data_IF_473071973580
#
_entry.id   IF_473071973580
#
_cell.length_a   1.000
_cell.length_b   1.000
_cell.length_c   1.000
_cell.angle_alpha   90.00
_cell.angle_beta   90.00
_cell.angle_gamma   90.00
#
_symmetry.space_group_name_H-M   'P 1'
#
loop_
_entity.id
_entity.type
_entity.pdbx_description
1 polymer ?
#
# COMPACT_ATOMS: atom_id res chain seq x y z
N UNK A 1 -0.73 -2.78 13.20
CA UNK A 1 -0.10 -2.22 11.59
C UNK A 1 -1.94 -2.41 11.18
N UNK A 2 -2.51 -3.83 10.56
CA UNK A 2 -3.67 -3.87 10.32
C UNK A 2 -5.13 -2.97 10.47
N UNK A 3 -5.40 -2.58 11.66
CA UNK A 3 -6.64 -1.65 12.11
C UNK A 3 -6.17 -0.37 11.78
N UNK A 4 -4.57 -0.15 12.17
CA UNK A 4 -4.46 1.17 12.02
C UNK A 4 -4.57 1.40 10.07
N UNK A 5 -3.85 0.93 9.50
CA UNK A 5 -4.16 0.85 7.90
C UNK A 5 -6.12 1.06 7.47
N UNK A 6 -6.91 -0.24 8.15
CA UNK A 6 -8.24 -0.42 8.20
C UNK A 6 -8.72 1.04 8.27
N UNK A 7 -8.34 1.22 9.33
CA UNK A 7 -9.06 2.99 9.71
C UNK A 7 -8.65 3.99 8.61
N UNK A 8 -7.46 4.09 8.73
CA UNK A 8 -7.04 5.07 7.49
C UNK A 8 -7.87 4.87 5.95
N UNK A 9 -8.05 3.90 5.42
CA UNK A 9 -8.45 3.47 4.71
C UNK A 9 -10.56 3.56 4.53
N UNK A 10 -11.17 3.34 5.26
CA UNK A 10 -12.10 3.12 5.55
C UNK A 10 -12.39 4.40 6.06
N UNK A 11 -11.90 5.69 6.75
CA UNK A 11 -11.90 6.99 7.17
C UNK A 11 -12.11 7.84 5.64
N UNK A 12 -10.87 7.43 4.73
CA UNK A 12 -10.36 8.31 3.20
C UNK A 12 -11.78 7.72 2.33
N UNK A 13 -12.51 6.47 2.33
CA UNK A 13 -13.36 6.26 1.66
C UNK A 13 -14.84 6.42 2.30
N UNK A 14 -15.22 7.13 3.27
CA UNK A 14 -16.18 8.38 3.82
C UNK A 14 -16.22 9.17 3.35
N UNK A 15 -15.16 10.07 3.82
CA UNK A 15 -14.56 11.19 3.15
C UNK A 15 -14.75 11.71 1.92
N UNK A 16 -14.51 10.46 1.06
CA UNK A 16 -14.71 10.94 -0.50
C UNK A 16 -15.86 10.69 -0.93
N UNK A 17 -16.73 10.02 0.13
CA UNK A 17 -18.34 9.85 -0.13
C UNK A 17 -19.31 11.46 -0.16
N UNK A 18 -18.60 12.54 0.82
CA UNK A 18 -19.05 13.63 1.13
C UNK A 18 -19.75 14.47 0.00
N UNK A 19 -18.63 14.63 -0.67
CA UNK A 19 -18.24 15.67 -2.12
C UNK A 19 -19.11 15.80 -3.24
N UNK A 20 -19.62 14.34 -4.09
CA UNK A 20 -20.15 13.90 -5.23
C UNK A 20 -21.76 13.87 -5.14
N UNK A 21 -22.08 13.89 -6.35
CA UNK A 21 -23.62 13.94 -6.71
C UNK A 21 -23.69 12.58 -6.70
N UNK A 22 -25.34 12.04 -6.98
CA UNK A 22 -25.20 10.49 -6.46
C UNK A 22 -25.33 9.82 -8.18
N UNK A 23 -24.81 10.56 -9.06
CA UNK A 23 -24.94 10.31 -10.34
C UNK A 23 -23.51 10.09 -10.44
N UNK A 24 -22.61 10.53 -10.18
CA UNK A 24 -21.37 10.58 -10.22
C UNK A 24 -20.61 9.78 -9.54
N UNK A 25 -21.72 8.99 -8.71
CA UNK A 25 -20.48 7.93 -7.55
C UNK A 25 -20.06 6.62 -8.50
N UNK A 26 -18.86 6.23 -8.81
CA UNK A 26 -18.42 4.60 -8.72
C UNK A 26 -19.51 3.67 -7.81
N UNK A 27 -19.49 2.92 -8.08
CA UNK A 27 -20.18 1.83 -7.32
C UNK A 27 -19.77 1.86 -5.85
N UNK A 28 -18.59 1.79 -5.77
CA UNK A 28 -17.97 1.80 -4.22
C UNK A 28 -18.27 2.63 -3.47
N UNK A 29 -18.46 4.09 -3.75
CA UNK A 29 -18.81 5.02 -3.30
C UNK A 29 -20.38 5.05 -2.47
N UNK A 30 -20.90 4.75 -3.59
CA UNK A 30 -22.76 4.07 -3.35
C UNK A 30 -22.64 3.32 -2.25
N UNK A 31 -22.08 1.86 -2.20
CA UNK A 31 -21.86 0.94 -0.93
C UNK A 31 -21.50 1.86 0.04
N UNK A 32 -20.63 2.32 0.36
CA UNK A 32 -20.02 3.21 1.78
C UNK A 32 -21.03 4.07 2.12
N UNK A 33 -21.71 5.14 1.17
CA UNK A 33 -22.81 6.14 1.61
C UNK A 33 -23.91 5.47 2.10
N UNK A 34 -24.50 4.41 1.47
CA UNK A 34 -25.46 3.11 1.85
C UNK A 34 -25.25 3.17 3.24
N UNK A 35 -23.84 1.90 3.69
CA UNK A 35 -23.72 1.44 5.64
C UNK A 35 -22.72 2.65 5.60
N UNK A 36 -23.46 4.29 5.70
CA UNK A 36 -22.65 4.90 6.81
C UNK A 36 -22.45 4.31 8.21
N UNK A 37 -23.89 4.66 8.85
CA UNK A 37 -23.55 4.25 10.18
C UNK A 37 -22.88 2.92 10.58
N UNK A 38 -22.73 1.72 9.66
CA UNK A 38 -21.86 0.22 10.04
C UNK A 38 -20.51 0.94 9.88
N UNK A 39 -20.10 1.65 8.94
CA UNK A 39 -18.78 2.15 8.71
C UNK A 39 -18.09 3.17 10.13
N UNK A 40 -19.04 3.68 10.38
CA UNK A 40 -18.93 4.94 11.76
C UNK A 40 -18.56 3.98 12.97
N UNK A 41 -19.55 3.16 13.45
CA UNK A 41 -19.25 2.01 14.09
C UNK A 41 -18.19 0.89 14.27
N UNK A 42 -18.05 0.44 12.76
CA UNK A 42 -16.99 -0.21 13.13
C UNK A 42 -15.62 0.47 13.11
N UNK A 43 -15.31 2.10 12.94
CA UNK A 43 -14.37 2.75 12.57
C UNK A 43 -14.18 3.14 14.25
N UNK A 44 -15.31 3.55 14.90
CA UNK A 44 -14.94 3.70 16.58
C UNK A 44 -14.63 2.51 16.88
N UNK A 45 -14.95 1.11 16.82
CA UNK A 45 -14.84 0.32 17.84
C UNK A 45 -13.50 -0.30 17.44
N UNK A 46 -12.60 -0.17 16.01
CA UNK A 46 -11.63 -0.05 15.64
C UNK A 46 -10.52 0.98 16.13
N UNK A 47 -10.88 1.79 16.47
CA UNK A 47 -10.04 3.24 16.87
C UNK A 47 -10.21 2.48 18.70
N UNK A 48 -11.05 2.49 19.36
CA UNK A 48 -10.87 1.98 20.64
C UNK A 48 -9.92 0.71 20.98
N UNK A 49 -10.24 -0.03 20.01
CA UNK A 49 -9.28 -1.63 20.19
C UNK A 49 -7.77 -1.00 20.07
N UNK A 50 -7.64 -0.06 18.97
CA UNK A 50 -5.94 0.19 18.94
C UNK A 50 -5.62 1.04 19.74
N UNK A 51 -6.05 1.54 21.50
CA UNK A 51 -5.54 1.70 22.42
C UNK A 51 -5.02 1.57 22.85
N UNK A 52 -5.17 0.15 23.82
CA UNK A 52 -4.44 -0.52 24.43
C UNK A 52 -3.19 -1.13 23.66
N UNK A 53 -3.56 -1.34 22.01
CA UNK A 53 -2.25 -1.73 21.24
C UNK A 53 -0.65 -0.67 21.45
N UNK A 54 -1.54 0.70 21.06
CA UNK A 54 -0.59 1.65 21.16
C UNK A 54 -0.18 1.78 22.47
N UNK A 55 -0.40 1.59 23.63
CA UNK A 55 -0.31 1.78 24.62
C UNK A 55 0.49 1.06 25.08
N UNK A 56 0.53 -0.35 24.63
CA UNK A 56 1.47 -1.97 25.37
C UNK A 56 2.73 -1.57 23.86
N UNK A 57 3.19 -0.98 23.46
CA UNK A 57 4.08 -0.38 21.94
C UNK A 57 5.25 0.24 22.68
N UNK A 58 6.29 -0.60 22.64
CA UNK A 58 7.44 -0.19 23.19
C UNK A 58 7.89 1.39 22.53
N UNK A 59 8.35 2.33 23.48
CA UNK A 59 8.63 3.51 23.35
C UNK A 59 8.98 4.35 21.78
N UNK A 60 10.08 3.14 21.69
CA UNK A 60 11.29 3.28 20.25
C UNK A 60 10.11 3.40 19.28
N UNK A 61 9.38 2.61 19.08
CA UNK A 61 8.38 2.11 18.05
C UNK A 61 7.09 3.14 17.88
N UNK A 62 6.98 3.48 19.38
CA UNK A 62 5.94 4.59 19.14
C UNK A 62 6.29 5.68 18.80
N UNK A 63 7.50 6.83 19.10
CA UNK A 63 7.94 7.90 18.55
C UNK A 63 7.85 7.49 17.32
N UNK A 64 8.87 6.41 16.47
CA UNK A 64 8.60 6.26 15.05
C UNK A 64 7.29 6.20 13.97
N UNK A 65 6.38 5.93 14.93
CA UNK A 65 4.78 5.86 14.45
C UNK A 65 4.53 6.83 14.68
N UNK A 66 4.34 7.75 15.63
CA UNK A 66 3.94 8.90 15.58
C UNK A 66 4.53 10.11 15.08
N UNK A 67 6.03 10.12 14.42
CA UNK A 67 7.14 10.57 13.23
C UNK A 67 5.94 10.10 11.87
N UNK A 68 5.96 9.48 11.74
CA UNK A 68 5.24 8.58 10.31
C UNK A 68 3.69 9.20 10.03
N UNK A 69 3.43 9.23 11.30
CA UNK A 69 1.82 10.00 11.44
C UNK A 69 1.63 11.52 11.24
N UNK A 70 3.03 12.06 11.61
CA UNK A 70 2.80 13.64 11.40
C UNK A 70 3.05 13.86 9.95
N UNK A 71 4.40 12.98 9.17
CA UNK A 71 4.49 13.03 7.91
C UNK A 71 3.15 12.67 7.40
N UNK A 72 2.87 11.52 7.27
CA UNK A 72 1.43 11.24 6.56
C UNK A 72 0.06 12.12 6.87
N UNK A 73 0.03 12.90 7.73
CA UNK A 73 -0.92 14.08 8.10
C UNK A 73 -0.56 14.95 7.49
N UNK A 74 0.39 15.43 7.25
CA UNK A 74 1.20 16.38 6.40
C UNK A 74 0.78 16.30 4.69
N UNK A 75 1.63 14.88 4.66
CA UNK A 75 1.09 14.57 2.94
C UNK A 75 -0.32 14.53 2.92
N UNK A 76 -1.41 14.44 3.59
CA UNK A 76 -2.45 14.11 3.12
C UNK A 76 -3.23 15.95 3.35
N UNK A 77 -2.82 16.63 4.17
CA UNK A 77 -2.88 18.47 3.87
C UNK A 77 -2.11 18.64 2.47
N UNK A 78 -1.00 18.42 2.21
CA UNK A 78 -0.33 18.71 1.10
C UNK A 78 -1.29 18.07 -0.24
N UNK A 79 -1.61 17.21 -0.34
CA UNK A 79 -2.53 16.64 -1.56
C UNK A 79 -3.76 17.21 -0.92
N UNK A 80 -4.70 17.80 -0.49
CA UNK A 80 -5.88 18.12 -0.29
C UNK A 80 -5.74 19.67 -0.45
N UNK A 81 -4.89 20.50 0.15
CA UNK A 81 -4.62 21.98 -0.56
C UNK A 81 -4.35 22.26 -1.62
N UNK A 82 -3.02 21.60 -2.10
CA UNK A 82 -1.92 22.00 -3.44
C UNK A 82 -2.98 21.78 -4.38
N UNK A 83 -3.76 20.02 -4.45
CA UNK A 83 -4.75 19.57 -5.42
C UNK A 83 -5.69 20.32 -6.09
N UNK A 84 -6.05 20.85 -4.80
CA UNK A 84 -7.70 21.78 -4.54
C UNK A 84 -7.29 23.26 -5.72
N UNK A 85 -6.05 23.81 -4.99
CA UNK A 85 -5.97 24.98 -5.34
C UNK A 85 -5.15 25.60 -6.27
N UNK A 86 -3.85 24.39 -6.75
CA UNK A 86 -3.23 24.63 -7.67
C UNK A 86 -3.05 23.74 -9.15
N UNK A 87 -4.60 22.74 -8.66
CA UNK A 87 -4.29 21.96 -9.72
C UNK A 87 -2.85 20.89 -9.90
N UNK A 88 -2.27 20.90 -9.44
CA UNK A 88 -0.94 20.25 -9.09
C UNK A 88 -0.89 18.76 -8.76
N UNK A 89 -0.60 17.74 -10.11
CA UNK A 89 -0.41 16.87 -10.43
C UNK A 89 0.48 15.84 -9.34
N UNK A 90 0.38 15.27 -8.04
CA UNK A 90 1.20 15.03 -7.06
C UNK A 90 1.02 13.34 -7.13
N UNK A 91 2.50 12.65 -6.91
CA UNK A 91 3.01 11.45 -7.62
C UNK A 91 1.98 10.44 -6.63
N UNK A 92 0.66 9.77 -6.46
CA UNK A 92 -0.05 9.81 -5.32
C UNK A 92 0.43 8.14 -5.26
N UNK A 93 1.00 7.66 -6.38
CA UNK A 93 0.86 6.15 -6.26
C UNK A 93 2.65 5.84 -5.33
N UNK A 94 3.11 6.21 -5.54
CA UNK A 94 4.49 6.28 -4.65
C UNK A 94 4.01 6.41 -2.84
N UNK A 95 3.52 7.17 -2.82
CA UNK A 95 2.83 7.25 -1.13
C UNK A 95 2.81 5.91 -0.18
N UNK A 96 1.84 5.47 -1.33
CA UNK A 96 1.45 4.16 -0.26
C UNK A 96 2.31 2.90 -0.25
N UNK A 97 3.66 2.83 -1.02
CA UNK A 97 4.46 2.33 -1.24
C UNK A 97 5.73 2.28 0.31
N UNK A 98 6.37 3.71 0.08
CA UNK A 98 6.77 5.20 1.40
C UNK A 98 6.20 4.80 2.54
N UNK A 99 5.24 4.90 2.64
CA UNK A 99 4.13 4.77 3.91
C UNK A 99 4.34 3.39 4.74
N UNK A 100 3.85 2.30 3.54
CA UNK A 100 3.42 0.61 4.11
C UNK A 100 5.01 0.11 4.02
N UNK A 101 5.64 0.43 3.62
CA UNK A 101 7.20 -0.08 4.23
C UNK A 101 7.61 0.58 5.15
N UNK A 102 7.71 1.92 5.84
CA UNK A 102 8.32 2.40 6.45
C UNK A 102 6.87 1.93 8.05
N UNK A 103 6.06 1.46 7.98
CA UNK A 103 4.86 1.31 8.66
C UNK A 103 4.89 0.00 9.05
N UNK A 104 5.21 -1.40 8.22
CA UNK A 104 5.48 -2.12 8.02
C UNK A 104 7.20 -2.52 9.20
N UNK A 105 7.97 -1.71 8.76
CA UNK A 105 9.57 -2.35 9.03
C UNK A 105 10.10 -1.17 10.61
N UNK A 106 9.10 -0.45 11.23
CA UNK A 106 9.19 0.13 12.21
C UNK A 106 9.29 -0.84 13.12
N UNK A 107 9.12 -1.77 13.85
CA UNK A 107 8.66 -2.15 14.82
C UNK A 107 10.70 -3.47 14.32
N UNK A 108 11.08 -3.89 13.35
CA UNK A 108 11.65 -4.92 13.09
C UNK A 108 12.90 -3.87 13.43
N UNK A 109 12.94 -2.51 12.60
CA UNK A 109 14.02 -1.48 12.90
C UNK A 109 14.13 -1.15 14.29
N UNK A 110 13.23 -0.69 15.17
CA UNK A 110 13.45 -0.49 16.15
C UNK A 110 14.00 -2.00 17.51
N UNK A 111 13.96 -3.40 16.88
CA UNK A 111 14.59 -4.26 17.44
C UNK A 111 16.35 -4.27 17.34
N UNK A 112 17.49 -4.03 17.74
CA UNK A 112 18.72 -4.03 17.04
C UNK A 112 19.35 -5.59 16.73
N UNK A 113 18.64 -6.58 16.31
CA UNK A 113 18.87 -7.86 15.83
C UNK A 113 18.79 -7.45 14.64
N UNK A 114 18.85 -6.86 13.74
CA UNK A 114 18.90 -6.77 12.40
C UNK A 114 20.00 -6.44 11.70
N UNK A 115 20.36 -6.52 11.21
CA UNK A 115 21.77 -6.07 10.10
C UNK A 115 20.92 -4.62 9.33
N UNK A 116 21.10 -3.51 9.58
CA UNK A 116 20.67 -2.32 8.97
C UNK A 116 20.34 -2.42 7.15
N UNK A 117 21.10 -2.53 7.08
CA UNK A 117 21.42 -2.59 5.13
C UNK A 117 20.07 -3.93 4.80
N UNK A 118 20.64 -5.13 5.26
CA UNK A 118 19.45 -6.16 4.82
C UNK A 118 17.84 -5.45 5.12
N UNK A 119 17.78 -4.78 6.30
CA UNK A 119 16.60 -4.44 7.08
C UNK A 119 15.81 -3.30 5.89
N UNK A 120 16.88 -2.38 5.18
CA UNK A 120 16.69 -1.27 4.18
C UNK A 120 16.26 -1.68 2.84
N UNK A 121 17.35 -2.99 2.42
CA UNK A 121 17.39 -3.53 1.50
C UNK A 121 15.84 -4.13 1.56
N UNK A 122 15.07 -4.70 2.36
CA UNK A 122 13.77 -5.70 2.42
C UNK A 122 12.56 -4.73 2.20
N UNK A 123 12.94 -3.62 3.26
CA UNK A 123 11.94 -2.34 3.46
C UNK A 123 11.48 -1.82 2.00
N UNK A 124 12.76 -1.46 1.02
CA UNK A 124 12.91 -0.90 0.28
C UNK A 124 11.92 -2.03 -1.40
N UNK A 125 12.44 -3.00 -1.14
CA UNK A 125 11.76 -4.14 -2.12
C UNK A 125 10.49 -3.96 -1.63
N UNK A 126 9.79 -4.65 -0.82
CA UNK A 126 8.75 -4.26 -0.02
C UNK A 126 7.78 -2.89 -0.38
N UNK A 127 8.43 -1.39 -0.53
CA UNK A 127 8.06 -0.39 -0.84
C UNK A 127 7.83 -0.59 -2.06
N UNK A 128 8.47 -0.84 -2.96
CA UNK A 128 8.58 -0.85 -4.41
C UNK A 128 7.60 -2.20 -4.86
N UNK A 129 7.32 -3.04 -4.48
CA UNK A 129 6.40 -3.87 -4.62
C UNK A 129 4.88 -3.07 -4.83
N UNK A 130 4.40 -2.26 -3.44
CA UNK A 130 3.47 -1.67 -3.36
C UNK A 130 2.98 -0.74 -4.29
N UNK A 131 4.04 -0.03 -4.68
CA UNK A 131 4.09 1.15 -5.58
C UNK A 131 3.76 0.10 -6.89
N UNK A 132 4.30 -1.18 -7.31
CA UNK A 132 3.97 -1.54 -8.71
C UNK A 132 2.25 -1.70 -8.04
N UNK A 133 2.10 -2.40 -7.57
CA UNK A 133 0.63 -2.54 -7.31
C UNK A 133 -0.24 -1.84 -7.43
N UNK A 134 0.15 -0.42 -6.91
CA UNK A 134 -0.62 1.20 -7.09
C UNK A 134 -0.92 1.22 -8.88
N UNK A 135 0.54 0.71 -9.24
CA UNK A 135 0.73 1.13 -11.08
C UNK A 135 -0.56 0.32 -11.53
N UNK A 136 -0.44 -1.04 -11.37
CA UNK A 136 -1.51 -2.22 -11.93
C UNK A 136 -2.72 -1.17 -11.63
N UNK A 137 -3.17 -1.15 -10.36
CA UNK A 137 -4.47 -0.46 -9.87
C UNK A 137 -5.10 0.74 -10.87
N UNK A 138 -4.28 1.23 -11.23
CA UNK A 138 -4.16 2.96 -11.87
C UNK A 138 -3.83 2.20 -13.16
N UNK A 139 -3.47 1.90 -13.56
CA UNK A 139 -3.67 1.16 -14.92
C UNK A 139 -4.70 0.36 -15.86
N UNK A 140 -5.28 -0.50 -14.69
CA UNK A 140 -6.85 -1.38 -14.96
C UNK A 140 -7.62 -0.45 -14.81
N UNK A 141 -7.68 0.37 -13.79
CA UNK A 141 -9.19 1.48 -13.86
C UNK A 141 -9.25 3.00 -14.59
N UNK A 142 -8.11 2.89 -15.09
CA UNK A 142 -7.69 4.86 -15.80
C UNK A 142 -7.42 4.11 -17.53
N UNK A 143 -8.17 4.69 -18.16
CA UNK A 143 -7.93 4.94 -19.51
C UNK A 143 -7.23 6.03 -20.35
N UNK A 144 -7.44 6.91 -19.45
CA UNK A 144 -6.62 8.00 -20.01
C UNK A 144 -5.63 9.18 -18.44
N UNK A 145 -4.68 8.91 -19.29
CA UNK A 145 -3.36 9.38 -18.66
C UNK A 145 -2.84 10.86 -18.41
N UNK A 146 -3.59 11.47 -19.07
CA UNK A 146 -3.72 12.84 -19.13
C UNK A 146 -3.87 13.53 -18.18
N UNK A 147 -4.22 13.29 -17.04
CA UNK A 147 -4.24 13.78 -15.25
C UNK A 147 -3.21 13.22 -14.37
N UNK A 148 -2.69 12.04 -14.87
CA UNK A 148 -1.09 11.12 -14.05
C UNK A 148 -0.40 12.37 -14.16
N UNK A 149 0.01 12.48 -12.86
CA UNK A 149 1.40 12.80 -12.50
C UNK A 149 2.27 12.28 -13.14
N UNK A 150 3.49 13.32 -13.59
CA UNK A 150 4.61 12.17 -15.19
C UNK A 150 5.26 10.60 -14.49
N UNK A 151 5.07 10.63 -13.23
CA UNK A 151 6.05 9.14 -12.18
C UNK A 151 5.00 8.33 -12.71
N UNK A 152 3.89 8.34 -12.31
CA UNK A 152 2.20 7.55 -12.78
C UNK A 152 2.39 7.24 -13.97
N UNK A 153 2.40 8.36 -15.22
CA UNK A 153 2.84 7.86 -16.81
C UNK A 153 3.73 7.31 -17.04
N UNK A 154 5.34 7.49 -16.30
CA UNK A 154 6.47 6.78 -16.59
C UNK A 154 6.20 5.03 -16.09
N UNK A 155 5.71 5.49 -14.75
CA UNK A 155 5.26 3.71 -14.07
C UNK A 155 4.68 2.79 -14.60
N UNK A 156 3.60 3.26 -15.48
CA UNK A 156 2.83 2.65 -16.07
C UNK A 156 3.39 2.10 -17.34
N UNK A 157 4.23 3.33 -18.00
CA UNK A 157 4.62 2.80 -19.55
C UNK A 157 5.10 1.72 -19.31
N UNK A 158 6.24 1.55 -18.35
CA UNK A 158 6.93 0.76 -17.97
C UNK A 158 6.89 -0.40 -16.99
N UNK A 159 5.20 -0.65 -16.85
CA UNK A 159 4.67 -1.91 -16.00
C UNK A 159 5.59 -3.03 -16.15
N UNK A 160 5.67 -3.71 -17.16
CA UNK A 160 5.90 -5.00 -17.51
C UNK A 160 7.50 -4.92 -16.59
N UNK A 161 8.29 -4.08 -17.32
CA UNK A 161 9.85 -4.12 -17.24
C UNK A 161 10.06 -3.80 -15.38
N UNK A 162 8.92 -2.56 -14.89
CA UNK A 162 8.87 -2.66 -13.55
C UNK A 162 8.52 -4.01 -12.70
N UNK A 163 7.83 -4.75 -13.38
CA UNK A 163 7.46 -6.11 -12.55
C UNK A 163 8.39 -7.31 -12.32
N UNK A 164 9.17 -7.23 -13.56
CA UNK A 164 10.39 -8.35 -13.87
C UNK A 164 11.48 -7.68 -13.08
N UNK A 165 11.86 -6.15 -13.43
CA UNK A 165 12.89 -5.67 -12.80
C UNK A 165 12.61 -5.99 -10.93
N UNK A 166 11.92 -6.15 -10.46
CA UNK A 166 10.99 -6.50 -9.13
C UNK A 166 10.87 -7.80 -8.51
N UNK A 167 10.82 -8.76 -9.79
CA UNK A 167 11.28 -10.25 -9.26
C UNK A 167 12.87 -10.62 -9.39
N UNK A 168 13.14 -10.17 -10.20
CA UNK A 168 14.72 -10.18 -10.71
C UNK A 168 15.85 -9.79 -9.37
N UNK A 169 15.41 -8.64 -9.16
CA UNK A 169 16.03 -8.36 -8.25
C UNK A 169 15.70 -9.01 -6.33
N UNK A 170 14.67 -9.06 -6.06
CA UNK A 170 13.85 -9.71 -5.24
C UNK A 170 14.73 -11.44 -5.19
N UNK A 171 14.62 -11.83 -6.35
CA UNK A 171 15.37 -13.54 -6.87
C UNK A 171 17.09 -12.83 -6.68
N UNK A 172 17.74 -12.00 -7.08
CA UNK A 172 19.21 -11.73 -6.44
C UNK A 172 19.15 -11.34 -4.95
N UNK A 173 18.38 -10.80 -4.01
CA UNK A 173 18.58 -10.33 -2.85
C UNK A 173 18.22 -11.81 -1.81
N UNK A 174 17.74 -12.91 -2.84
CA UNK A 174 17.43 -14.08 -1.94
C UNK A 174 18.75 -14.72 -1.71
N UNK A 175 19.45 -14.65 -2.89
CA UNK A 175 21.17 -14.98 -3.09
C UNK A 175 21.90 -14.73 -2.03
N UNK A 176 21.66 -13.23 -1.94
CA UNK A 176 22.89 -12.81 -0.89
C UNK A 176 22.15 -12.27 0.39
N UNK A 177 20.85 -12.42 0.84
CA UNK A 177 20.36 -12.17 2.23
C UNK A 177 20.56 -13.03 3.16
N UNK A 178 20.66 -12.75 4.47
CA UNK A 178 20.71 -13.61 4.77
C UNK A 178 19.01 -14.45 5.42
N UNK A 179 19.11 -15.75 6.08
CA UNK A 179 18.14 -16.66 6.14
C UNK A 179 16.89 -16.01 6.96
N UNK A 180 17.20 -14.94 7.44
CA UNK A 180 16.27 -13.90 8.29
C UNK A 180 15.40 -13.29 7.52
N UNK A 181 15.99 -12.57 5.97
CA UNK A 181 15.36 -11.65 5.41
C UNK A 181 14.88 -12.48 4.01
N UNK A 182 15.62 -13.50 3.89
CA UNK A 182 15.11 -14.53 2.23
C UNK A 182 13.63 -14.82 1.75
N UNK A 183 12.65 -14.91 3.31
CA UNK A 183 11.30 -14.85 3.36
C UNK A 183 10.82 -13.32 2.48
N UNK A 184 11.36 -12.38 3.05
CA UNK A 184 10.55 -11.47 2.52
C UNK A 184 10.69 -11.04 1.15
N UNK A 185 11.85 -11.06 0.66
CA UNK A 185 12.32 -11.44 -0.65
C UNK A 185 11.25 -12.36 -1.75
N UNK A 186 11.38 -13.62 -0.70
CA UNK A 186 10.57 -14.55 -1.78
C UNK A 186 9.10 -14.42 -2.06
N UNK A 187 8.58 -13.60 -0.89
CA UNK A 187 7.26 -13.15 -0.93
C UNK A 187 7.22 -11.70 -1.55
N UNK A 188 7.94 -10.96 -1.80
CA UNK A 188 7.96 -10.02 -2.77
C UNK A 188 7.88 -10.59 -4.58
N UNK A 189 8.76 -11.36 -4.29
CA UNK A 189 9.16 -11.93 -5.84
C UNK A 189 7.56 -12.59 -6.17
N UNK A 190 7.03 -13.48 -5.87
CA UNK A 190 6.21 -14.51 -6.05
C UNK A 190 4.62 -13.37 -6.12
N UNK A 191 4.74 -12.10 -5.31
CA UNK A 191 3.75 -11.16 -5.25
C UNK A 191 3.72 -10.47 -7.01
N UNK A 192 5.22 -10.11 -6.80
CA UNK A 192 5.08 -9.25 -8.37
C UNK A 192 4.69 -10.31 -9.64
N UNK A 193 5.69 -11.41 -9.28
CA UNK A 193 5.23 -12.55 -10.64
C UNK A 193 3.98 -12.86 -10.61
N UNK A 194 2.56 -12.72 -9.49
CA UNK A 194 1.57 -12.77 -9.36
C UNK A 194 0.76 -11.60 -9.84
N UNK A 195 1.34 -10.32 -9.73
CA UNK A 195 0.70 -9.32 -10.57
C UNK A 195 0.54 -9.01 -11.74
N UNK A 196 1.98 -9.80 -12.21
CA UNK A 196 2.46 -9.40 -13.92
C UNK A 196 1.32 -10.23 -14.31
N UNK A 197 1.38 -11.92 -13.73
CA UNK A 197 0.14 -12.69 -14.17
C UNK A 197 -1.42 -11.97 -14.25
N UNK A 198 -1.28 -11.63 -12.97
CA UNK A 198 -2.88 -10.62 -13.45
C UNK A 198 -2.86 -9.80 -14.37
N UNK A 199 -1.30 -8.84 -14.56
CA UNK A 199 -1.64 -7.93 -15.63
C UNK A 199 -1.54 -8.61 -16.99
N UNK A 200 -1.31 -9.90 -17.65
CA UNK A 200 -1.48 -10.59 -18.78
C UNK A 200 -2.79 -11.15 -19.11
N UNK A 201 -3.32 -11.30 -17.65
CA UNK A 201 -5.03 -12.10 -18.11
C UNK A 201 -6.13 -10.60 -17.97
N UNK A 202 -5.40 -9.35 -18.03
CA UNK A 202 -6.25 -7.89 -17.55
C UNK A 202 -7.35 -7.65 -18.50
N UNK A 203 -7.89 -8.18 -19.70
CA UNK A 203 -8.73 -8.17 -20.49
C UNK A 203 -9.89 -9.17 -20.26
N UNK A 204 -9.27 -10.37 -19.53
CA UNK A 204 -10.60 -10.96 -19.29
C UNK A 204 -11.38 -10.94 -18.07
N UNK A 205 -11.07 -10.11 -16.96
CA UNK A 205 -11.57 -9.60 -15.91
C UNK A 205 -11.65 -8.13 -15.69
N UNK A 206 -13.25 -8.08 -15.15
CA UNK A 206 -13.23 -6.73 -14.59
C UNK A 206 -12.48 -6.03 -13.53
N UNK A 207 -12.21 -4.22 -13.78
CA UNK A 207 -11.05 -3.83 -12.92
C UNK A 207 -11.69 -4.39 -11.40
N UNK A 208 -12.55 -4.13 -10.95
CA UNK A 208 -13.01 -4.74 -9.57
C UNK A 208 -12.49 -5.92 -8.79
N UNK A 209 -12.64 -6.88 -9.78
CA UNK A 209 -11.96 -8.40 -9.41
C UNK A 209 -10.66 -8.26 -9.49
N UNK A 210 -9.75 -7.66 -10.97
CA UNK A 210 -8.18 -7.46 -10.90
C UNK A 210 -8.15 -6.41 -9.51
N UNK A 211 -8.66 -5.78 -9.08
CA UNK A 211 -8.24 -4.84 -7.94
C UNK A 211 -8.42 -5.94 -6.59
N UNK A 212 -9.66 -6.39 -6.71
CA UNK A 212 -9.72 -7.79 -5.48
C UNK A 212 -8.64 -8.64 -5.42
N UNK A 213 -8.17 -9.26 -6.91
CA UNK A 213 -6.93 -10.29 -6.94
C UNK A 213 -6.36 -9.46 -6.14
N UNK A 214 -5.80 -8.26 -7.24
CA UNK A 214 -4.02 -7.75 -6.29
C UNK A 214 -4.06 -7.65 -4.81
N UNK A 215 -4.98 -7.35 -4.39
CA UNK A 215 -5.38 -6.67 -3.04
C UNK A 215 -4.84 -8.52 -2.12
N UNK A 216 -5.11 -9.40 -2.73
CA UNK A 216 -5.33 -10.70 -2.02
C UNK A 216 -3.42 -11.09 -2.65
N UNK A 217 -2.69 -10.65 -3.60
CA UNK A 217 -1.97 -11.12 -4.13
C UNK A 217 -0.47 -10.39 -3.06
N UNK A 218 -1.32 -9.56 -2.35
CA UNK A 218 -0.64 -8.76 -1.47
C UNK A 218 -0.16 -9.77 -0.10
N UNK A 219 -1.29 -10.07 0.26
CA UNK A 219 -1.22 -11.66 1.17
C UNK A 219 0.34 -12.71 1.43
N UNK A 220 0.56 -12.61 0.01
CA UNK A 220 1.92 -13.87 -0.09
C UNK A 220 2.57 -14.12 1.08
N UNK A 221 2.80 -12.53 1.83
CA UNK A 221 3.86 -12.73 3.07
C UNK A 221 3.21 -14.00 4.15
N UNK A 222 1.49 -13.92 4.21
CA UNK A 222 1.01 -15.27 5.04
C UNK A 222 1.68 -16.77 4.38
N UNK A 223 1.81 -17.02 2.96
CA UNK A 223 2.17 -17.90 2.73
C UNK A 223 3.48 -18.01 3.09
N UNK A 224 4.31 -17.58 3.15
CA UNK A 224 5.87 -17.64 3.56
C UNK A 224 5.75 -17.96 5.12
N UNK A 225 5.13 -17.31 5.78
CA UNK A 225 5.27 -17.20 7.47
C UNK A 225 5.19 -18.53 8.09
N UNK A 226 4.67 -19.40 7.46
CA UNK A 226 4.87 -20.68 8.20
C UNK A 226 6.18 -21.50 8.54
N UNK A 227 6.98 -20.83 7.17
CA UNK A 227 8.34 -21.22 7.12
C UNK A 227 9.20 -20.77 7.31
N UNK A 228 8.98 -19.27 8.63
CA UNK A 228 9.27 -18.21 9.47
C UNK A 228 10.05 -19.04 10.70
N UNK A 229 10.83 -19.91 10.79
CA UNK A 229 10.71 -20.72 12.03
C UNK A 229 12.57 -20.65 12.38
#
# INVERSE_FOLDING_TARGET
MFLAVWILYATDRLLDGVGGTAEDMEARHRFHRRHRRGFEIALTSASLALIPLVLAMPATSLRLYIGLAVLLAGWFLVVHRLTRNWRLKLPKELMPGLFCAAAAFIPVWANRGFDHLELACAAIAFGVLIIFNCLCIYAWEHQQMADAHWTTRLGVRYLTQLGVATVLLSLLAIALAGEQMAPIFIATALAATLLLALNQIRGALEPTDLRAASDLVLLTPLLVAPFLR
#
